data_IF_436016689591
#
_entry.id   IF_436016689591
#
_cell.length_a   1.000
_cell.length_b   1.000
_cell.length_c   1.000
_cell.angle_alpha   90.00
_cell.angle_beta   90.00
_cell.angle_gamma   90.00
#
_symmetry.space_group_name_H-M   'P 1'
#
loop_
_entity.id
_entity.type
_entity.pdbx_description
1 polymer ?
#
# COMPACT_ATOMS: atom_id res chain seq x y z
N UNK A 1 21.52 -0.03 -21.89
CA UNK A 1 23.14 0.38 -20.86
C UNK A 1 23.88 1.29 -21.42
N UNK A 2 24.12 2.02 -20.37
CA UNK A 2 25.02 3.17 -20.72
C UNK A 2 26.40 2.76 -20.32
N UNK A 3 28.01 3.63 -20.83
CA UNK A 3 28.94 3.25 -20.39
C UNK A 3 29.12 4.87 -20.29
N UNK A 4 29.41 5.24 -18.89
CA UNK A 4 29.53 6.36 -18.02
C UNK A 4 30.94 6.59 -17.63
N UNK A 5 31.51 7.42 -18.29
CA UNK A 5 33.11 7.51 -17.94
C UNK A 5 33.68 9.38 -17.44
N UNK A 6 34.39 8.84 -16.47
CA UNK A 6 34.86 10.56 -15.74
C UNK A 6 36.54 9.96 -15.54
N UNK A 7 36.94 10.87 -16.59
CA UNK A 7 38.98 10.43 -16.73
C UNK A 7 39.21 10.12 -17.68
N UNK A 8 40.02 8.59 -16.68
CA UNK A 8 40.39 7.74 -17.17
C UNK A 8 39.43 6.04 -16.78
N UNK A 9 38.20 6.61 -15.87
CA UNK A 9 37.97 5.05 -15.29
C UNK A 9 36.29 5.23 -15.84
N UNK A 10 36.07 4.25 -16.16
CA UNK A 10 34.62 4.09 -16.88
C UNK A 10 34.17 2.47 -16.25
N UNK A 11 32.66 2.86 -16.38
CA UNK A 11 31.72 1.75 -15.52
C UNK A 11 30.76 1.59 -16.27
N UNK A 12 30.07 0.45 -16.63
CA UNK A 12 28.84 0.25 -17.53
C UNK A 12 27.74 -0.28 -17.17
N UNK A 13 26.64 0.33 -17.27
CA UNK A 13 25.50 -0.15 -16.26
C UNK A 13 24.44 0.41 -17.08
N UNK A 14 23.04 -0.34 -16.27
CA UNK A 14 21.26 0.10 -16.71
C UNK A 14 21.39 1.71 -16.74
N UNK A 15 20.90 2.26 -17.11
CA UNK A 15 20.16 3.45 -17.01
C UNK A 15 18.58 3.37 -16.77
N UNK A 16 18.24 3.88 -15.60
CA UNK A 16 16.81 3.69 -15.33
C UNK A 16 16.52 5.62 -14.97
N UNK A 17 15.26 5.84 -15.77
CA UNK A 17 15.16 7.26 -16.08
C UNK A 17 14.24 7.51 -14.69
N UNK A 18 14.86 8.59 -13.51
CA UNK A 18 14.00 8.96 -12.59
C UNK A 18 13.02 10.38 -12.80
N UNK A 19 11.96 10.76 -12.87
CA UNK A 19 11.30 12.04 -12.75
C UNK A 19 12.00 13.23 -11.41
N UNK A 20 11.94 13.89 -11.62
CA UNK A 20 12.25 14.72 -10.65
C UNK A 20 13.98 14.82 -10.00
N UNK A 21 14.72 14.34 -10.98
CA UNK A 21 16.29 14.51 -10.93
C UNK A 21 16.95 15.58 -11.78
N UNK A 22 17.64 16.29 -11.04
CA UNK A 22 18.23 17.95 -11.47
C UNK A 22 19.19 17.62 -12.96
N UNK A 23 18.96 18.59 -13.71
CA UNK A 23 19.15 18.13 -14.90
C UNK A 23 21.07 17.81 -14.84
N UNK A 24 21.36 16.99 -16.14
CA UNK A 24 22.90 16.93 -16.39
C UNK A 24 23.37 16.20 -15.14
N UNK A 25 22.21 15.62 -14.00
CA UNK A 25 22.80 15.09 -13.09
C UNK A 25 22.60 13.29 -12.91
N UNK A 26 23.67 12.37 -12.85
CA UNK A 26 23.23 10.95 -12.69
C UNK A 26 23.49 10.62 -11.37
N UNK A 27 22.26 9.63 -11.07
CA UNK A 27 22.69 9.32 -9.11
C UNK A 27 23.34 7.47 -9.40
N UNK A 28 24.58 7.33 -9.07
CA UNK A 28 25.03 6.27 -8.70
C UNK A 28 24.61 5.57 -6.77
N UNK A 29 23.71 4.33 -7.33
CA UNK A 29 23.97 3.56 -5.97
C UNK A 29 24.83 3.09 -5.87
N UNK A 30 25.65 3.14 -4.46
CA UNK A 30 27.07 2.41 -3.92
C UNK A 30 26.33 0.79 -3.34
N UNK A 31 27.40 -0.04 -3.40
CA UNK A 31 27.18 -1.59 -2.85
C UNK A 31 26.97 -3.08 -3.49
N UNK A 32 26.80 -2.21 -5.11
CA UNK A 32 26.74 -3.42 -5.99
C UNK A 32 28.08 -3.65 -6.63
N UNK A 33 28.00 -4.75 -7.09
CA UNK A 33 29.28 -5.04 -8.50
C UNK A 33 30.31 -5.69 -6.91
N UNK A 34 29.60 -6.27 -5.89
CA UNK A 34 30.76 -7.16 -5.01
C UNK A 34 31.39 -8.88 -6.00
N UNK A 35 32.43 -8.63 -5.38
CA UNK A 35 32.83 -9.87 -6.07
C UNK A 35 32.79 -10.83 -5.46
N UNK A 36 32.46 -10.71 -3.87
CA UNK A 36 33.13 -11.51 -2.61
C UNK A 36 32.03 -10.92 -1.57
N UNK A 37 30.62 -11.43 -1.64
CA UNK A 37 29.50 -11.59 -0.93
C UNK A 37 28.53 -12.21 -0.43
N UNK A 38 28.82 -13.62 -0.63
CA UNK A 38 28.00 -15.17 -0.18
C UNK A 38 27.16 -15.16 -1.99
N UNK A 39 25.84 -16.18 -1.79
CA UNK A 39 25.20 -16.35 -2.74
C UNK A 39 24.14 -15.17 -2.79
N UNK A 40 23.32 -14.04 -2.44
CA UNK A 40 22.52 -12.89 -2.83
C UNK A 40 23.57 -12.34 -3.39
N UNK A 41 24.65 -11.55 -3.09
CA UNK A 41 25.11 -10.24 -3.84
C UNK A 41 26.12 -10.21 -5.13
N UNK A 42 26.42 -11.49 -5.25
CA UNK A 42 27.37 -11.99 -6.37
C UNK A 42 26.77 -11.88 -7.93
N UNK A 43 27.07 -11.55 -8.40
CA UNK A 43 26.78 -10.88 -9.89
C UNK A 43 25.65 -9.68 -9.97
N UNK A 44 25.46 -9.56 -8.67
CA UNK A 44 24.14 -8.36 -8.42
C UNK A 44 24.50 -6.81 -8.89
N UNK A 45 23.96 -6.20 -9.89
CA UNK A 45 24.44 -4.52 -10.17
C UNK A 45 25.67 -4.45 -10.78
N UNK A 46 26.23 -3.19 -10.64
CA UNK A 46 27.56 -2.82 -11.10
C UNK A 46 28.27 -2.27 -9.96
N UNK A 47 29.58 -2.36 -10.15
CA UNK A 47 30.76 -1.13 -9.32
C UNK A 47 31.08 -0.23 -9.62
N UNK A 48 30.43 0.90 -8.77
CA UNK A 48 30.60 2.02 -8.97
C UNK A 48 31.71 2.80 -7.66
N UNK A 49 32.74 1.81 -7.18
CA UNK A 49 33.55 2.23 -6.02
C UNK A 49 34.65 2.93 -7.05
N UNK A 50 35.22 2.62 -8.22
CA UNK A 50 36.46 3.19 -9.00
C UNK A 50 36.03 4.71 -9.29
N UNK A 51 35.00 5.40 -9.17
CA UNK A 51 34.46 6.43 -9.14
C UNK A 51 34.76 7.01 -7.68
N UNK A 52 34.87 6.68 -6.96
CA UNK A 52 34.77 7.05 -5.28
C UNK A 52 36.66 6.97 -5.17
N UNK A 53 36.57 8.42 -4.58
CA UNK A 53 38.08 8.56 -4.12
C UNK A 53 38.29 9.24 -2.72
N UNK A 54 39.41 9.74 -1.89
CA UNK A 54 39.70 10.01 -0.66
C UNK A 54 38.83 12.00 -0.90
N UNK A 55 39.67 12.61 -1.83
CA UNK A 55 38.94 13.74 -2.15
C UNK A 55 37.50 14.22 -2.35
N UNK A 56 36.89 13.65 -3.04
CA UNK A 56 35.63 13.43 -3.94
C UNK A 56 34.84 12.43 -3.20
N UNK A 57 33.98 12.31 -2.40
CA UNK A 57 33.23 10.81 -2.51
C UNK A 57 31.97 10.88 -2.73
N UNK A 58 31.30 11.99 -2.88
CA UNK A 58 30.19 12.02 -2.81
C UNK A 58 29.27 13.07 -4.13
N UNK A 59 30.11 13.75 -5.07
CA UNK A 59 29.97 14.12 -5.96
C UNK A 59 31.33 14.33 -6.89
N UNK A 60 31.29 14.06 -8.60
CA UNK A 60 32.27 14.19 -9.33
C UNK A 60 31.65 14.98 -10.61
N UNK A 61 32.07 15.66 -11.40
CA UNK A 61 32.13 16.38 -12.19
C UNK A 61 32.50 15.94 -13.63
N UNK A 62 32.22 16.40 -14.76
CA UNK A 62 32.85 16.11 -15.89
C UNK A 62 32.86 14.71 -16.73
N UNK A 63 31.47 14.04 -16.33
CA UNK A 63 31.04 12.45 -16.37
C UNK A 63 30.72 13.07 -17.89
N UNK A 64 31.14 11.96 -18.43
CA UNK A 64 30.12 11.65 -19.82
C UNK A 64 29.68 10.61 -20.11
N UNK A 65 28.45 10.39 -20.63
CA UNK A 65 27.59 8.67 -20.88
C UNK A 65 27.33 8.76 -22.31
N UNK A 66 27.96 7.47 -22.80
CA UNK A 66 27.66 7.27 -23.76
C UNK A 66 26.65 6.06 -24.24
N UNK A 67 25.56 5.47 -24.82
CA UNK A 67 24.81 4.69 -24.90
C UNK A 67 25.34 3.58 -25.91
N UNK A 68 25.20 3.03 -25.63
CA UNK A 68 25.43 1.36 -25.94
C UNK A 68 25.04 0.56 -27.44
N UNK A 69 23.76 0.93 -26.72
CA UNK A 69 22.49 -0.03 -27.80
C UNK A 69 21.84 -0.98 -27.31
N UNK A 70 22.30 -1.51 -25.89
CA UNK A 70 22.46 -3.41 -25.10
C UNK A 70 20.87 -2.81 -24.21
N UNK A 71 20.23 -3.61 -24.07
CA UNK A 71 18.65 -3.66 -23.25
C UNK A 71 19.16 -4.50 -21.99
N UNK A 72 18.54 -4.18 -20.89
CA UNK A 72 18.82 -4.45 -19.67
C UNK A 72 17.87 -4.63 -18.84
N UNK A 73 17.36 -5.96 -18.29
CA UNK A 73 15.94 -6.16 -17.60
C UNK A 73 16.02 -5.49 -16.00
N UNK A 74 15.79 -4.75 -15.92
CA UNK A 74 15.68 -3.89 -14.51
C UNK A 74 14.13 -4.87 -13.83
N UNK A 75 14.17 -5.30 -12.60
CA UNK A 75 13.03 -5.84 -11.89
C UNK A 75 12.61 -4.47 -10.97
N UNK A 76 11.70 -3.85 -11.44
CA UNK A 76 10.65 -3.48 -10.68
C UNK A 76 9.18 -3.61 -10.59
N UNK A 77 9.04 -3.57 -8.94
CA UNK A 77 7.91 -4.10 -8.04
C UNK A 77 6.81 -3.23 -9.05
N UNK A 78 6.66 -1.77 -9.20
CA UNK A 78 6.17 -0.74 -9.96
C UNK A 78 5.93 -0.32 -11.14
N UNK A 79 5.64 -0.85 -12.25
CA UNK A 79 5.55 -0.22 -13.09
C UNK A 79 5.13 1.08 -13.96
N UNK A 80 3.59 1.60 -13.37
CA UNK A 80 3.15 2.48 -13.74
C UNK A 80 3.16 3.27 -12.25
N UNK A 81 4.06 4.65 -12.72
CA UNK A 81 4.33 5.54 -11.62
C UNK A 81 3.41 6.73 -11.72
N UNK A 82 2.69 7.00 -12.71
CA UNK A 82 1.54 8.34 -12.43
C UNK A 82 0.25 7.66 -11.77
N UNK A 83 -0.55 9.07 -10.95
CA UNK A 83 -1.65 8.66 -10.29
C UNK A 83 -2.86 8.55 -10.81
N UNK A 84 -2.80 8.89 -12.46
CA UNK A 84 -4.10 8.92 -13.55
C UNK A 84 -4.93 9.74 -13.16
N UNK A 85 -5.05 10.72 -12.54
CA UNK A 85 -5.91 11.55 -11.50
C UNK A 85 -6.63 10.78 -10.78
N UNK A 86 -6.48 9.69 -10.20
CA UNK A 86 -7.41 8.77 -9.24
C UNK A 86 -6.97 9.18 -7.71
N UNK A 87 -8.40 9.08 -7.40
CA UNK A 87 -8.32 9.67 -5.73
C UNK A 87 -7.72 8.89 -4.77
N UNK A 88 -6.82 7.78 -5.05
CA UNK A 88 -6.25 7.04 -4.46
C UNK A 88 -5.32 7.49 -3.23
N UNK A 89 -4.89 8.88 -3.29
CA UNK A 89 -3.97 9.51 -2.83
C UNK A 89 -4.95 10.94 -2.73
N UNK A 90 -5.18 11.60 -1.20
CA UNK A 90 -5.86 12.58 -1.17
C UNK A 90 -4.81 13.94 -0.56
N UNK A 91 -4.28 14.75 -1.39
CA UNK A 91 -3.55 15.58 -0.67
C UNK A 91 -4.38 17.33 -0.52
N UNK A 92 -4.36 18.10 -0.07
CA UNK A 92 -4.26 19.55 0.17
C UNK A 92 -2.72 20.02 0.45
N UNK A 93 -3.38 21.73 0.26
CA UNK A 93 -2.76 22.49 1.11
C UNK A 93 -2.81 22.77 2.27
N UNK A 94 -1.88 23.39 3.28
CA UNK A 94 -2.27 23.86 4.83
C UNK A 94 -3.00 24.86 4.55
N UNK A 95 -2.99 25.78 3.96
CA UNK A 95 -3.99 27.12 3.49
C UNK A 95 -5.31 26.43 3.33
N UNK A 96 -5.60 25.67 2.65
CA UNK A 96 -6.86 25.12 1.63
C UNK A 96 -7.32 24.51 2.85
N UNK A 97 -6.75 23.59 3.77
CA UNK A 97 -7.19 22.84 5.14
C UNK A 97 -7.49 23.86 6.25
N UNK A 98 -6.99 25.01 6.58
CA UNK A 98 -7.05 26.00 7.67
C UNK A 98 -8.89 26.69 7.12
N UNK A 99 -8.97 26.49 5.50
CA UNK A 99 -10.13 27.42 5.25
C UNK A 99 -11.28 25.94 5.11
N UNK A 100 -11.00 24.95 4.72
CA UNK A 100 -11.70 23.72 4.63
C UNK A 100 -11.29 22.45 5.01
N UNK A 101 -11.42 22.30 6.31
CA UNK A 101 -11.42 21.06 7.33
C UNK A 101 -11.70 19.91 6.41
N UNK A 102 -12.68 19.59 5.86
CA UNK A 102 -13.75 18.70 5.48
C UNK A 102 -13.64 18.40 4.16
N UNK A 103 -12.37 18.60 3.50
CA UNK A 103 -12.11 19.04 1.98
C UNK A 103 -11.59 17.25 1.46
N UNK A 104 -11.18 16.20 2.54
CA UNK A 104 -11.26 15.22 2.07
C UNK A 104 -12.59 14.29 1.74
N UNK A 105 -13.73 14.76 1.99
CA UNK A 105 -14.82 14.24 2.16
C UNK A 105 -15.35 14.29 0.63
N UNK A 106 -15.34 15.60 0.17
CA UNK A 106 -15.52 16.53 -1.63
C UNK A 106 -14.94 15.68 -1.82
N UNK A 107 -13.55 14.91 -2.05
CA UNK A 107 -13.09 14.40 -2.66
C UNK A 107 -13.52 12.73 -3.14
N UNK A 108 -13.17 12.23 -4.41
CA UNK A 108 -13.37 10.74 -4.93
C UNK A 108 -15.30 10.56 -5.42
N UNK A 109 -15.19 9.59 -6.24
CA UNK A 109 -16.47 9.01 -6.12
C UNK A 109 -17.45 8.52 -5.38
N UNK A 110 -16.75 8.49 -4.27
CA UNK A 110 -17.49 8.80 -2.59
C UNK A 110 -18.64 10.06 -2.38
N UNK A 111 -17.73 11.64 -2.76
CA UNK A 111 -18.75 12.10 -2.97
C UNK A 111 -19.48 12.62 -3.37
N UNK A 112 -19.84 11.92 -5.17
CA UNK A 112 -20.76 12.11 -5.98
C UNK A 112 -22.20 10.81 -5.49
N UNK A 113 -21.55 9.70 -5.30
CA UNK A 113 -22.36 8.23 -5.40
C UNK A 113 -23.21 8.69 -3.67
N UNK A 114 -24.98 7.78 -4.04
CA UNK A 114 -25.53 7.81 -2.73
C UNK A 114 -24.44 7.45 -1.65
N UNK A 115 -25.34 8.22 -0.73
CA UNK A 115 -24.11 7.94 1.04
C UNK A 115 -23.93 6.56 0.97
N UNK A 116 -22.31 5.79 1.00
CA UNK A 116 -22.39 4.66 0.97
C UNK A 116 -22.53 4.47 2.28
N UNK A 117 -22.67 5.31 3.45
CA UNK A 117 -23.25 5.16 4.74
C UNK A 117 -24.53 4.92 5.19
N UNK A 118 -25.60 5.38 4.33
CA UNK A 118 -26.51 4.55 4.40
C UNK A 118 -27.20 5.80 5.68
N UNK A 119 -28.21 5.13 6.41
CA UNK A 119 -29.03 5.41 7.76
C UNK A 119 -27.74 6.15 8.55
N UNK A 120 -26.67 6.12 8.73
CA UNK A 120 -25.79 6.76 9.54
C UNK A 120 -24.91 7.83 8.55
N UNK A 121 -25.17 8.30 7.31
CA UNK A 121 -24.40 9.51 6.77
C UNK A 121 -24.43 10.61 7.71
N UNK A 122 -25.25 10.81 8.55
CA UNK A 122 -25.27 12.23 9.60
C UNK A 122 -24.81 11.91 11.02
N UNK A 123 -24.09 10.82 10.78
CA UNK A 123 -23.57 10.74 11.83
C UNK A 123 -22.26 11.05 12.43
N UNK A 124 -21.49 11.48 13.61
CA UNK A 124 -20.45 12.17 13.52
C UNK A 124 -19.01 11.31 13.36
N UNK A 125 -18.30 11.65 12.95
CA UNK A 125 -16.78 11.25 12.75
C UNK A 125 -16.29 10.37 13.98
N UNK A 126 -16.69 10.45 15.18
CA UNK A 126 -16.35 9.62 16.39
C UNK A 126 -17.29 8.79 16.22
N UNK A 127 -18.51 8.80 16.17
CA UNK A 127 -19.46 7.56 16.08
C UNK A 127 -18.72 6.38 14.35
N UNK A 128 -18.71 6.65 13.26
CA UNK A 128 -18.21 6.50 11.88
C UNK A 128 -16.56 5.96 12.32
N UNK A 129 -16.17 6.29 13.20
CA UNK A 129 -14.40 5.33 13.92
C UNK A 129 -14.87 4.29 14.32
N UNK A 130 -15.60 4.19 15.54
CA UNK A 130 -16.15 2.99 15.75
C UNK A 130 -16.93 2.63 15.24
N UNK A 131 -18.00 2.41 14.77
CA UNK A 131 -18.69 1.63 14.38
C UNK A 131 -19.34 2.01 12.98
N UNK A 132 -17.96 1.06 12.01
CA UNK A 132 -18.53 0.71 10.60
C UNK A 132 -19.96 0.88 9.54
N UNK A 133 -20.42 1.91 9.10
CA UNK A 133 -21.93 1.87 8.82
C UNK A 133 -22.12 0.86 7.78
N UNK A 134 -23.15 0.06 8.57
CA UNK A 134 -23.57 -1.13 7.34
C UNK A 134 -24.56 -0.86 6.12
N UNK A 135 -24.56 0.58 6.02
CA UNK A 135 -25.43 1.30 4.80
C UNK A 135 -25.36 0.96 3.28
N UNK A 136 -26.11 0.85 2.38
CA UNK A 136 -25.91 0.97 1.13
C UNK A 136 -25.74 -0.97 0.21
N UNK A 137 -25.66 -1.55 1.54
CA UNK A 137 -25.44 -3.00 1.09
C UNK A 137 -26.76 -3.82 0.53
N UNK A 138 -26.65 -4.59 -0.35
CA UNK A 138 -28.06 -5.79 -0.42
C UNK A 138 -27.51 -7.13 0.52
N UNK A 139 -26.34 -7.05 0.87
CA UNK A 139 -25.91 -8.38 1.96
C UNK A 139 -25.67 -7.98 2.87
N UNK A 140 -26.47 -8.88 4.25
CA UNK A 140 -25.96 -8.64 5.53
C UNK A 140 -24.76 -8.66 6.21
N UNK A 141 -23.90 -7.72 6.62
CA UNK A 141 -22.74 -7.45 7.21
C UNK A 141 -22.68 -8.38 8.37
N UNK A 142 -21.11 -8.88 8.26
CA UNK A 142 -20.93 -9.51 9.41
C UNK A 142 -21.11 -9.42 10.97
N UNK A 143 -21.76 -9.92 11.51
CA UNK A 143 -21.73 -9.41 13.19
C UNK A 143 -20.35 -9.52 13.51
N UNK A 144 -19.86 -8.69 14.47
CA UNK A 144 -18.99 -8.47 14.86
C UNK A 144 -19.37 -8.72 16.69
N UNK A 145 -18.84 -10.00 17.17
CA UNK A 145 -18.89 -10.31 18.72
C UNK A 145 -18.24 -9.81 19.57
N UNK A 146 -17.44 -9.98 19.52
CA UNK A 146 -15.89 -10.00 19.88
C UNK A 146 -15.59 -8.67 20.73
N UNK A 147 -15.19 -8.68 21.90
CA UNK A 147 -15.09 -7.40 22.96
C UNK A 147 -14.32 -6.05 22.17
N UNK A 148 -13.50 -6.81 21.33
CA UNK A 148 -12.24 -5.60 20.98
C UNK A 148 -12.38 -5.95 19.15
N UNK A 149 -12.33 -4.76 18.78
CA UNK A 149 -12.05 -5.09 17.22
C UNK A 149 -11.10 -4.35 16.42
N UNK A 150 -10.27 -4.86 15.51
CA UNK A 150 -8.75 -4.20 15.28
C UNK A 150 -9.40 -3.12 13.83
N UNK A 151 -8.41 -2.33 13.62
CA UNK A 151 -8.50 -1.38 12.84
C UNK A 151 -7.02 -0.91 12.94
N UNK A 152 -6.41 -0.77 11.70
CA UNK A 152 -4.93 0.68 11.04
C UNK A 152 -5.82 1.83 10.52
N UNK A 153 -4.71 2.36 11.31
CA UNK A 153 -4.60 4.27 10.18
C UNK A 153 -3.67 4.57 9.66
N UNK A 154 -3.31 4.99 8.40
CA UNK A 154 -2.13 5.00 7.99
C UNK A 154 -1.94 6.47 7.69
N UNK A 155 -1.18 7.98 8.00
CA UNK A 155 -0.61 8.99 8.04
C UNK A 155 0.27 9.02 6.64
N UNK A 156 -0.80 9.66 5.84
CA UNK A 156 0.68 9.60 4.17
C UNK A 156 1.07 11.35 4.72
N UNK A 157 1.08 11.79 5.41
CA UNK A 157 1.36 13.65 5.71
C UNK A 157 2.82 13.09 6.36
N UNK A 158 3.25 12.34 7.65
CA UNK A 158 3.97 11.56 7.81
C UNK A 158 4.55 10.40 7.35
N UNK A 159 4.23 9.69 6.23
CA UNK A 159 5.50 8.79 5.43
C UNK A 159 6.02 8.92 4.61
N UNK A 160 8.05 8.93 5.17
CA UNK A 160 8.49 8.98 4.11
C UNK A 160 8.92 8.27 3.01
N UNK A 161 8.50 7.34 2.87
CA UNK A 161 8.44 6.19 2.07
C UNK A 161 9.93 5.32 2.30
N UNK A 162 10.29 4.93 3.42
CA UNK A 162 11.43 4.97 3.99
C UNK A 162 11.43 3.48 3.73
N UNK A 163 10.49 2.17 3.19
CA UNK A 163 10.50 0.79 3.38
C UNK A 163 10.91 0.30 4.34
N UNK A 164 11.65 0.50 5.97
CA UNK A 164 11.35 -0.08 6.84
C UNK A 164 9.96 -0.98 7.14
N UNK A 165 8.64 -0.78 7.17
CA UNK A 165 7.89 -1.31 7.41
C UNK A 165 7.57 -2.98 6.67
N UNK A 166 8.39 -2.94 5.32
CA UNK A 166 8.10 -3.82 4.39
C UNK A 166 9.06 -5.08 4.49
N UNK A 167 10.41 -4.67 5.56
CA UNK A 167 11.53 -5.35 5.86
C UNK A 167 10.71 -6.09 7.25
N UNK A 168 10.50 -4.93 8.52
CA UNK A 168 9.54 -5.48 9.19
C UNK A 168 8.72 -6.58 9.22
N UNK A 169 7.51 -6.54 8.04
CA UNK A 169 6.49 -7.03 7.74
C UNK A 169 7.39 -8.76 7.41
N UNK A 170 8.15 -8.45 6.26
CA UNK A 170 8.90 -9.90 6.02
C UNK A 170 9.67 -10.21 7.24
N UNK A 171 10.32 -10.01 7.95
CA UNK A 171 11.19 -10.27 9.06
C UNK A 171 10.41 -11.13 9.71
N UNK A 172 8.90 -10.16 10.46
CA UNK A 172 8.22 -10.38 11.44
C UNK A 172 7.12 -12.04 11.27
N UNK A 173 6.71 -11.87 9.71
CA UNK A 173 6.13 -12.61 8.96
C UNK A 173 6.24 -13.63 7.99
N UNK A 174 7.66 -14.41 8.28
CA UNK A 174 8.58 -15.19 7.94
C UNK A 174 8.10 -15.25 5.93
N UNK A 175 8.31 -13.89 5.47
CA UNK A 175 8.14 -13.87 4.21
C UNK A 175 9.12 -14.20 3.55
N UNK A 176 9.12 -15.35 2.15
CA UNK A 176 10.35 -15.11 1.80
C UNK A 176 10.41 -14.25 0.63
N UNK A 177 11.98 -14.47 0.42
CA UNK A 177 12.82 -13.45 -0.41
C UNK A 177 12.54 -14.22 -2.48
N UNK A 178 12.18 -13.47 -2.67
CA UNK A 178 12.07 -13.80 -4.29
C UNK A 178 13.29 -13.04 -5.10
N UNK A 179 13.28 -14.05 -5.93
CA UNK A 179 15.20 -13.77 -7.01
C UNK A 179 14.48 -12.89 -8.28
N UNK A 180 15.53 -12.05 -8.79
CA UNK A 180 15.33 -10.93 -9.90
C UNK A 180 14.44 -11.32 -10.64
N UNK A 181 14.59 -12.67 -11.39
CA UNK A 181 13.77 -13.32 -12.90
C UNK A 181 12.22 -13.42 -12.25
N UNK A 182 11.78 -13.78 -11.07
CA UNK A 182 10.31 -13.85 -10.38
C UNK A 182 10.02 -12.76 -10.18
N UNK A 183 10.71 -11.52 -9.64
CA UNK A 183 9.93 -10.30 -9.86
C UNK A 183 9.80 -9.81 -10.88
N UNK A 184 11.06 -10.01 -11.28
CA UNK A 184 10.61 -9.20 -13.09
C UNK A 184 9.14 -10.07 -13.90
N UNK A 185 8.75 -10.70 -13.40
CA UNK A 185 7.11 -11.66 -13.64
C UNK A 185 6.08 -11.14 -12.34
N UNK A 186 6.45 -9.93 -11.98
CA UNK A 186 5.09 -9.57 -10.67
C UNK A 186 4.61 -10.91 -9.68
N UNK A 187 6.24 -11.28 -9.09
CA UNK A 187 5.83 -12.56 -8.10
C UNK A 187 6.35 -12.52 -6.74
N UNK A 188 6.55 -10.75 -6.36
CA UNK A 188 7.34 -10.35 -5.30
C UNK A 188 6.58 -10.62 -3.99
N UNK A 189 7.15 -10.85 -3.27
CA UNK A 189 6.24 -11.64 -2.05
C UNK A 189 6.65 -10.51 -0.79
N UNK A 190 5.58 -9.64 -1.08
CA UNK A 190 5.85 -8.10 -0.33
C UNK A 190 4.03 -8.02 0.42
N UNK A 191 3.94 -8.20 1.82
CA UNK A 191 2.51 -7.97 2.21
C UNK A 191 2.34 -6.76 2.41
N UNK A 192 2.75 -5.84 2.90
CA UNK A 192 2.46 -4.83 2.52
C UNK A 192 3.79 -4.09 1.59
N UNK A 193 3.15 -3.07 0.33
CA UNK A 193 4.04 -2.36 -0.42
C UNK A 193 4.07 -0.64 0.02
N UNK A 194 5.00 0.03 -0.67
CA UNK A 194 5.13 1.34 -0.25
C UNK A 194 4.64 1.89 -2.12
N UNK A 195 3.67 2.50 -2.71
CA UNK A 195 3.64 3.25 -3.84
C UNK A 195 4.06 4.18 -3.79
N UNK A 196 4.58 4.47 -5.32
CA UNK A 196 5.52 6.10 -5.10
C UNK A 196 4.42 7.04 -6.51
N UNK A 197 3.85 7.59 -6.16
CA UNK A 197 3.67 8.33 -7.18
C UNK A 197 3.92 9.28 -7.29
N UNK A 198 3.81 9.98 -9.01
CA UNK A 198 4.37 11.23 -9.40
C UNK A 198 3.11 12.04 -9.77
N UNK A 199 3.33 13.59 -9.56
CA UNK A 199 2.23 14.68 -9.91
C UNK A 199 2.94 15.89 -10.64
N UNK A 200 2.71 16.34 -11.71
CA UNK A 200 3.26 17.28 -12.33
C UNK A 200 2.11 18.35 -12.77
N UNK A 201 2.36 19.76 -13.09
CA UNK A 201 1.56 20.45 -13.52
C UNK A 201 1.37 20.33 -15.04
N UNK A 202 2.34 19.91 -15.47
CA UNK A 202 1.58 19.24 -16.91
C UNK A 202 1.11 17.61 -16.91
N UNK A 203 -0.15 17.72 -17.15
CA UNK A 203 -0.97 16.84 -17.54
C UNK A 203 -0.17 15.79 -18.77
N UNK A 204 0.42 16.26 -19.53
CA UNK A 204 1.41 15.78 -21.32
C UNK A 204 1.69 14.42 -21.00
N UNK A 205 1.84 13.27 -20.61
CA UNK A 205 2.52 12.18 -21.01
C UNK A 205 3.03 11.49 -21.80
N UNK A 206 3.39 12.89 -22.74
CA UNK A 206 4.28 12.22 -24.01
C UNK A 206 5.66 12.62 -23.33
N UNK A 207 6.03 13.16 -22.64
CA UNK A 207 7.11 13.34 -22.06
C UNK A 207 7.32 13.48 -20.76
N UNK A 208 8.66 12.79 -19.68
CA UNK A 208 8.46 12.61 -18.33
C UNK A 208 9.19 14.10 -17.87
N UNK A 209 8.25 14.78 -16.72
CA UNK A 209 8.19 15.74 -16.18
C UNK A 209 9.49 15.50 -15.45
N UNK A 210 10.25 16.68 -15.98
CA UNK A 210 11.32 17.76 -15.10
C UNK A 210 11.04 18.05 -13.55
N UNK A 211 10.15 18.66 -13.18
CA UNK A 211 9.45 19.47 -11.69
C UNK A 211 8.50 18.39 -11.52
N UNK A 212 8.37 16.93 -10.25
CA UNK A 212 7.58 16.51 -9.81
C UNK A 212 7.31 16.71 -8.69
N UNK A 213 5.79 16.37 -7.97
CA UNK A 213 5.64 16.15 -6.70
C UNK A 213 5.64 15.08 -6.44
N UNK A 214 6.43 14.00 -5.36
CA UNK A 214 6.25 12.92 -4.86
C UNK A 214 5.32 12.64 -3.67
N UNK A 215 4.47 11.75 -3.70
CA UNK A 215 3.58 11.10 -2.58
C UNK A 215 3.90 9.79 -2.28
N UNK A 216 4.01 9.45 -1.27
CA UNK A 216 4.15 8.08 -1.05
C UNK A 216 2.86 7.08 0.01
N UNK A 217 2.56 5.95 -0.48
CA UNK A 217 0.90 5.50 -0.10
C UNK A 217 1.72 4.04 0.45
N UNK A 218 1.09 3.79 1.69
CA UNK A 218 1.94 2.04 2.18
C UNK A 218 0.29 1.31 1.85
N UNK A 219 0.57 0.20 1.42
CA UNK A 219 -0.83 -0.40 0.66
C UNK A 219 -0.66 -2.00 0.93
N UNK A 220 -1.35 -2.29 2.13
CA UNK A 220 -0.99 -3.28 2.76
C UNK A 220 -2.45 -3.86 2.43
N UNK A 221 -3.14 -5.29 3.05
CA UNK A 221 -4.44 -5.83 3.40
C UNK A 221 -5.46 -4.66 4.41
N UNK A 222 -6.67 -3.95 4.07
CA UNK A 222 -7.31 -3.23 5.02
C UNK A 222 -8.38 -4.41 5.74
N UNK A 223 -8.16 -5.48 5.47
CA UNK A 223 -9.19 -6.59 5.80
C UNK A 223 -10.33 -6.08 6.34
N UNK A 224 -11.04 -5.38 4.76
CA UNK A 224 -12.08 -5.37 4.88
C UNK A 224 -13.41 -6.02 4.79
N UNK A 225 -14.28 -5.28 5.98
CA UNK A 225 -15.28 -6.28 6.66
C UNK A 225 -16.66 -6.87 5.19
N UNK A 226 -16.65 -6.04 4.21
CA UNK A 226 -17.65 -6.85 2.78
C UNK A 226 -16.26 -7.14 1.98
N UNK A 227 -15.58 -8.14 2.56
CA UNK A 227 -14.37 -8.64 1.93
C UNK A 227 -14.59 -8.92 0.25
N UNK A 228 -14.70 -8.90 -0.62
CA UNK A 228 -14.59 -9.06 -2.20
C UNK A 228 -13.81 -10.75 -2.17
N UNK A 229 -12.96 -10.88 -1.72
CA UNK A 229 -11.73 -11.54 -2.30
C UNK A 229 -12.26 -13.13 -0.75
N UNK A 230 -13.26 -12.86 -0.09
CA UNK A 230 -13.62 -14.01 0.82
C UNK A 230 -15.01 -14.86 0.05
N UNK A 231 -15.40 -14.40 -0.48
CA UNK A 231 -16.67 -14.53 -1.29
C UNK A 231 -16.10 -15.55 -2.32
N UNK A 232 -14.99 -15.44 -2.98
CA UNK A 232 -14.52 -15.78 -3.89
C UNK A 232 -13.52 -17.30 -3.67
N UNK A 233 -13.62 -17.38 -2.66
CA UNK A 233 -12.74 -18.21 -2.06
C UNK A 233 -13.77 -19.87 -2.04
N UNK A 234 -13.30 -21.04 -3.08
CA UNK A 234 -14.28 -22.52 -2.75
C UNK A 234 -14.21 -23.15 -2.23
N UNK A 235 -12.90 -22.76 -1.11
CA UNK A 235 -12.03 -24.14 -0.06
C UNK A 235 -12.85 -23.70 1.66
N UNK A 236 -13.26 -22.27 1.44
CA UNK A 236 -13.23 -20.75 3.17
C UNK A 236 -11.83 -20.44 3.37
N UNK A 237 -10.43 -20.92 2.37
CA UNK A 237 -9.27 -20.22 3.27
C UNK A 237 -8.95 -19.14 3.47
N UNK A 238 -10.03 -18.29 3.51
CA UNK A 238 -10.22 -16.77 4.04
C UNK A 238 -11.66 -16.36 4.19
N UNK A 239 -11.52 -16.14 6.01
CA UNK A 239 -12.87 -15.92 6.10
C UNK A 239 -12.60 -14.75 6.77
N UNK A 240 -13.89 -13.99 8.09
CA UNK A 240 -13.68 -13.14 8.95
C UNK A 240 -13.39 -13.86 10.32
N UNK A 241 -13.10 -13.08 11.05
CA UNK A 241 -13.03 -14.24 12.33
C UNK A 241 -14.20 -12.49 13.11
N UNK A 242 -14.60 -12.70 14.42
CA UNK A 242 -15.51 -12.17 14.78
C UNK A 242 -14.75 -10.74 15.63
N UNK A 243 -13.83 -10.59 15.40
CA UNK A 243 -12.75 -9.22 15.76
C UNK A 243 -12.48 -8.10 14.30
N UNK A 244 -12.87 -8.52 13.36
CA UNK A 244 -13.19 -7.95 12.04
C UNK A 244 -12.04 -8.44 11.22
N UNK A 245 -11.05 -8.78 11.67
CA UNK A 245 -9.62 -9.56 11.23
C UNK A 245 -10.48 -10.39 9.75
N UNK A 246 -10.26 -9.59 8.58
CA UNK A 246 -9.89 -10.89 7.50
C UNK A 246 -8.93 -12.45 7.57
N UNK A 247 -8.89 -12.95 8.39
CA UNK A 247 -7.63 -14.32 8.54
C UNK A 247 -7.90 -15.27 7.09
N UNK A 248 -6.56 -15.31 7.16
CA UNK A 248 -5.79 -15.95 5.55
C UNK A 248 -5.19 -17.90 6.47
N UNK A 249 -6.11 -18.37 6.14
CA UNK A 249 -6.09 -20.36 6.92
C UNK A 249 -4.96 -20.83 5.74
N UNK A 250 -3.68 -20.98 5.62
CA UNK A 250 -2.88 -21.35 4.74
C UNK A 250 -2.72 -22.40 4.22
N UNK A 251 -3.21 -23.24 5.16
CA UNK A 251 -3.16 -24.88 5.14
C UNK A 251 -4.75 -25.32 4.47
N UNK A 252 -5.56 -24.29 4.48
CA UNK A 252 -6.98 -24.78 3.53
C UNK A 252 -6.84 -24.49 2.11
N UNK A 253 -5.60 -23.33 2.14
CA UNK A 253 -5.49 -22.92 0.37
C UNK A 253 -5.11 -23.74 -0.66
N UNK A 254 -5.88 -24.53 -1.59
CA UNK A 254 -5.59 -25.01 -2.52
C UNK A 254 -5.41 -23.98 -4.11
N UNK A 255 -4.86 -23.14 -4.12
CA UNK A 255 -4.05 -22.45 -4.63
C UNK A 255 -4.93 -21.73 -5.86
N UNK A 256 -6.18 -21.47 -6.37
CA UNK A 256 -6.66 -21.23 -7.17
C UNK A 256 -6.64 -19.73 -7.33
N UNK A 257 -5.70 -18.72 -6.68
CA UNK A 257 -5.84 -17.65 -6.48
C UNK A 257 -7.13 -16.26 -7.41
N UNK A 258 -8.24 -17.03 -7.14
CA UNK A 258 -9.54 -16.04 -7.34
C UNK A 258 -9.55 -14.88 -6.49
N UNK A 259 -9.37 -15.05 -5.24
CA UNK A 259 -9.10 -14.52 -4.06
C UNK A 259 -8.24 -13.01 -4.70
N UNK A 260 -6.96 -12.98 -5.04
CA UNK A 260 -6.26 -12.15 -5.73
C UNK A 260 -7.12 -11.15 -6.51
N UNK A 261 -7.44 -12.02 -7.29
CA UNK A 261 -8.26 -10.87 -8.66
C UNK A 261 -9.24 -10.02 -7.98
N UNK A 262 -10.06 -11.08 -7.17
CA UNK A 262 -11.25 -9.91 -6.27
C UNK A 262 -10.87 -9.22 -5.68
N UNK A 263 -9.84 -8.77 -5.13
CA UNK A 263 -9.22 -7.61 -4.31
C UNK A 263 -8.80 -6.71 -5.19
N UNK A 264 -9.12 -5.45 -5.14
CA UNK A 264 -9.36 -4.07 -5.53
C UNK A 264 -7.54 -4.16 -4.91
N UNK A 265 -6.91 -4.18 -4.31
CA UNK A 265 -5.50 -3.65 -4.14
C UNK A 265 -5.06 -4.43 -4.93
N UNK A 266 -4.71 -5.55 -4.83
CA UNK A 266 -4.34 -6.79 -5.40
C UNK A 266 -3.09 -6.48 -4.68
N UNK A 267 -3.48 -6.75 -3.03
CA UNK A 267 -2.86 -6.92 -1.65
C UNK A 267 -2.89 -8.49 -1.43
N UNK A 268 -2.94 -9.47 -2.04
CA UNK A 268 -2.73 -10.82 -1.67
C UNK A 268 -1.87 -11.05 -2.65
N UNK A 269 -0.67 -12.12 -1.95
CA UNK A 269 0.38 -12.67 -2.71
C UNK A 269 0.67 -14.10 -2.87
N UNK A 270 1.00 -14.40 -3.74
CA UNK A 270 1.14 -16.01 -4.27
C UNK A 270 2.56 -16.83 -4.27
N UNK A 271 2.43 -17.96 -3.46
CA UNK A 271 3.73 -18.85 -3.60
C UNK A 271 3.60 -19.31 -4.75
N UNK A 272 4.04 -18.63 -6.06
CA UNK A 272 4.56 -19.77 -7.15
C UNK A 272 5.22 -20.47 -7.20
N UNK A 273 6.00 -20.84 -6.24
CA UNK A 273 7.34 -22.02 -5.43
C UNK A 273 7.43 -22.18 -4.48
N UNK A 274 8.21 -23.08 -4.35
CA UNK A 274 8.41 -23.65 -2.83
C UNK A 274 10.11 -22.81 -2.54
N UNK A 275 9.69 -21.28 -2.28
CA UNK A 275 10.58 -20.29 -1.77
C UNK A 275 12.02 -20.67 -0.52
N UNK A 276 11.37 -21.59 0.01
CA UNK A 276 11.88 -22.31 1.42
C UNK A 276 12.97 -22.98 1.35
N UNK A 277 12.71 -23.72 0.82
CA UNK A 277 13.10 -25.22 1.00
C UNK A 277 13.84 -25.69 -0.49
N UNK A 278 13.91 -25.17 -1.58
CA UNK A 278 14.40 -25.67 -2.67
C UNK A 278 15.74 -24.63 -3.10
N UNK A 279 16.64 -25.14 -3.67
CA UNK A 279 17.85 -24.47 -4.36
C UNK A 279 17.43 -23.58 -5.12
N UNK A 280 18.32 -22.76 -5.19
CA UNK A 280 18.04 -21.93 -5.78
C UNK A 280 18.53 -21.97 -7.51
N UNK A 281 17.92 -21.52 -8.12
CA UNK A 281 17.63 -21.66 -10.04
C UNK A 281 16.70 -23.05 -9.94
N UNK A 282 16.51 -23.96 -8.74
CA UNK A 282 15.71 -24.94 -8.98
C UNK A 282 14.20 -24.96 -8.56
N UNK A 283 13.57 -23.63 -8.01
CA UNK A 283 12.69 -23.84 -7.53
C UNK A 283 11.00 -24.13 -7.85
N UNK A 284 11.37 -25.00 -9.75
CA UNK A 284 10.15 -25.35 -10.62
C UNK A 284 10.23 -26.84 -10.45
N UNK A 285 11.49 -27.10 -9.77
CA UNK A 285 11.60 -28.79 -9.56
C UNK A 285 10.20 -29.22 -8.48
N UNK A 286 9.49 -28.44 -7.81
CA UNK A 286 8.77 -28.60 -6.83
C UNK A 286 9.18 -29.38 -5.81
N UNK A 287 7.81 -30.07 -5.17
CA UNK A 287 8.54 -30.67 -3.41
C UNK A 287 10.11 -31.83 -4.19
N UNK A 288 9.78 -32.47 -5.21
CA UNK A 288 10.63 -33.75 -5.79
C UNK A 288 12.19 -33.08 -5.88
N UNK A 289 12.00 -31.76 -5.90
CA UNK A 289 13.64 -30.82 -6.75
C UNK A 289 14.61 -31.24 -5.20
N UNK A 290 15.55 -30.42 -5.12
CA UNK A 290 16.40 -30.75 -4.09
C UNK A 290 16.36 -29.83 -3.44
N UNK A 291 16.83 -30.46 -1.59
CA UNK A 291 16.29 -29.13 -0.50
C UNK A 291 18.00 -28.35 -0.40
N UNK A 292 17.55 -26.96 -0.29
CA UNK A 292 18.60 -26.32 0.10
C UNK A 292 18.22 -25.33 1.36
N UNK A 293 17.90 -25.80 2.49
CA UNK A 293 17.74 -25.78 3.97
C UNK A 293 18.80 -25.30 4.64
N UNK A 294 19.54 -24.61 4.56
CA UNK A 294 20.44 -24.44 5.44
C UNK A 294 20.09 -23.84 7.20
N UNK A 295 20.73 -24.30 7.71
CA UNK A 295 20.35 -23.87 9.31
C UNK A 295 20.04 -23.20 9.82
N UNK A 296 20.77 -21.80 9.51
CA UNK A 296 21.37 -20.18 10.21
C UNK A 296 19.74 -19.71 9.55
N UNK A 297 19.59 -19.46 8.14
CA UNK A 297 18.86 -18.73 7.78
C UNK A 297 16.94 -19.29 8.46
N UNK A 298 16.86 -20.88 8.88
CA UNK A 298 15.94 -21.53 9.60
C UNK A 298 15.80 -20.49 11.11
N UNK A 299 16.74 -20.65 11.65
CA UNK A 299 16.81 -19.67 13.07
C UNK A 299 16.35 -18.34 12.98
N UNK A 300 16.45 -17.80 11.81
CA UNK A 300 15.50 -16.38 11.51
C UNK A 300 13.97 -16.07 11.33
N UNK A 301 13.52 -17.35 11.27
CA UNK A 301 11.78 -17.37 11.11
C UNK A 301 11.18 -17.23 12.19
N UNK A 302 10.56 -16.27 12.88
CA UNK A 302 9.36 -16.27 13.74
C UNK A 302 8.57 -18.14 14.15
N UNK A 303 8.93 -18.36 15.37
CA UNK A 303 8.47 -19.37 15.40
C UNK A 303 6.69 -19.56 15.57
N UNK A 304 6.01 -18.69 15.66
CA UNK A 304 4.84 -18.41 16.24
C UNK A 304 3.88 -18.06 14.90
N UNK A 305 4.58 -17.51 13.57
CA UNK A 305 3.95 -17.62 11.95
C UNK A 305 4.40 -18.93 11.09
N UNK A 306 3.42 -19.86 10.79
CA UNK A 306 3.40 -20.83 9.94
C UNK A 306 4.55 -20.45 8.45
N UNK A 307 5.52 -21.35 8.18
CA UNK A 307 6.12 -21.41 6.78
C UNK A 307 5.20 -21.43 6.12
N UNK A 308 5.37 -20.77 4.82
CA UNK A 308 4.53 -21.41 3.86
C UNK A 308 4.85 -22.10 2.60
N UNK A 309 4.06 -23.28 2.11
CA UNK A 309 4.74 -23.90 1.09
C UNK A 309 3.93 -23.59 -0.16
N UNK A 310 4.86 -23.54 -1.50
CA UNK A 310 4.01 -23.57 -2.48
C UNK A 310 2.64 -23.54 -2.63
N UNK A 311 1.68 -22.90 -3.61
CA UNK A 311 0.60 -23.48 -4.21
C UNK A 311 -0.34 -21.89 -3.00
N UNK A 312 -0.11 -21.43 -2.29
CA UNK A 312 -0.62 -21.15 -0.77
C UNK A 312 -0.45 -19.37 -1.17
N UNK A 313 -1.79 -18.87 -1.09
CA UNK A 313 -1.97 -17.85 -1.13
C UNK A 313 -1.76 -16.89 0.76
N UNK A 314 -1.32 -15.53 0.27
CA UNK A 314 -0.77 -14.99 1.40
C UNK A 314 -0.92 -13.39 1.22
N UNK A 315 -0.88 -12.36 2.67
CA UNK A 315 -1.59 -10.81 2.91
C UNK A 315 -1.32 -11.14 4.16
N UNK A 316 -1.14 -9.15 4.08
CA UNK A 316 -0.88 -8.84 6.06
C UNK A 316 -2.20 -9.70 6.80
N UNK A 317 -2.00 -9.53 8.05
CA UNK A 317 -2.76 -10.59 8.96
C UNK A 317 -2.93 -9.91 10.06
N UNK A 318 -2.41 -8.54 9.78
CA UNK A 318 -2.02 -7.43 10.77
C UNK A 318 -1.60 -8.02 12.07
N UNK A 319 -0.35 -8.94 11.68
CA UNK A 319 0.00 -9.07 12.53
C UNK A 319 -0.33 -10.10 14.06
N UNK A 320 -1.07 -10.92 13.11
CA UNK A 320 -2.07 -11.77 14.19
C UNK A 320 -1.10 -12.68 15.09
N UNK A 321 0.22 -13.37 14.87
CA UNK A 321 0.24 -13.47 16.21
C UNK A 321 0.75 -12.73 17.09
N UNK A 322 0.71 -11.31 17.17
CA UNK A 322 1.10 -10.97 18.19
C UNK A 322 0.03 -10.48 18.84
N UNK A 323 -1.09 -10.17 18.19
CA UNK A 323 -2.29 -9.71 18.37
C UNK A 323 -3.17 -11.20 19.89
N UNK A 324 -2.62 -12.35 18.89
CA UNK A 324 -3.34 -14.13 19.68
C UNK A 324 -2.09 -13.79 21.28
N UNK A 325 -0.91 -13.58 20.83
CA UNK A 325 -0.20 -13.63 22.29
C UNK A 325 -0.08 -12.57 23.28
N UNK A 326 -0.78 -11.40 22.74
CA UNK A 326 -0.71 -10.37 24.25
C UNK A 326 -2.65 -10.77 24.49
N UNK A 327 -3.33 -11.06 23.61
CA UNK A 327 -4.73 -11.20 23.92
C UNK A 327 -4.48 -12.89 25.26
N UNK A 328 -4.53 -13.70 24.75
CA UNK A 328 -3.61 -15.36 25.66
C UNK A 328 -3.07 -14.58 26.94
N UNK A 329 -1.72 -13.51 26.79
CA UNK A 329 -0.85 -13.27 28.22
C UNK A 329 -2.48 -12.18 28.79
N UNK A 330 -3.26 -11.67 27.95
CA UNK A 330 -3.81 -10.72 28.84
C UNK A 330 -4.93 -11.72 29.76
N UNK A 331 -5.61 -12.85 28.72
CA UNK A 331 -6.57 -13.93 29.61
C UNK A 331 -5.79 -14.44 31.07
N UNK A 332 -4.47 -14.70 30.47
CA UNK A 332 -3.90 -15.48 31.90
C UNK A 332 -3.49 -14.56 32.94
N UNK A 333 -3.49 -13.08 32.76
CA UNK A 333 -3.45 -12.03 33.70
C UNK A 333 -4.82 -11.81 34.52
N UNK A 334 -6.13 -11.66 33.46
CA UNK A 334 -7.17 -11.54 34.06
C UNK A 334 -7.73 -13.02 35.05
N UNK A 335 -7.28 -13.92 34.84
CA UNK A 335 -7.53 -15.43 35.91
C UNK A 335 -9.33 -15.03 35.64
N UNK A 336 -10.02 -15.53 37.42
CA UNK A 336 -11.10 -15.72 37.02
C UNK A 336 -11.84 -13.74 37.01
N UNK A 337 -11.44 -12.69 36.79
CA UNK A 337 -12.09 -11.51 36.74
C UNK A 337 -12.35 -11.75 35.21
N UNK A 338 -13.04 -10.57 34.83
CA UNK A 338 -13.79 -10.28 33.47
C UNK A 338 -12.82 -9.39 33.29
N UNK A 339 -11.52 -8.89 33.03
CA UNK A 339 -10.26 -7.95 32.83
C UNK A 339 -10.03 -8.43 31.42
N UNK A 340 -10.78 -9.08 30.35
CA UNK A 340 -9.84 -9.82 29.07
C UNK A 340 -9.14 -8.33 28.32
N UNK A 341 -10.16 -7.61 28.44
CA UNK A 341 -9.53 -6.78 27.25
C UNK A 341 -8.02 -6.35 27.26
N UNK A 342 -7.27 -6.32 26.04
CA UNK A 342 -5.59 -6.07 26.58
C UNK A 342 -5.56 -4.47 25.75
N UNK A 343 -5.37 -4.01 26.58
CA UNK A 343 -4.83 -2.33 26.85
C UNK A 343 -4.14 -1.91 25.75
N UNK A 344 -4.24 -0.81 25.29
CA UNK A 344 -4.26 0.40 24.13
C UNK A 344 -2.71 0.09 24.10
N UNK A 345 -1.78 0.60 23.02
CA UNK A 345 -0.24 0.29 22.94
C UNK A 345 0.21 -1.17 23.39
N UNK A 346 -0.22 -2.06 24.12
CA UNK A 346 0.31 -2.62 24.07
C UNK A 346 0.71 -4.14 22.94
N UNK A 347 -0.44 -4.07 21.86
CA UNK A 347 -0.48 -4.43 20.30
C UNK A 347 0.70 -3.90 19.71
N UNK A 348 1.78 -3.89 19.18
CA UNK A 348 2.21 -3.30 18.35
C UNK A 348 2.83 -4.25 16.81
N UNK A 349 2.32 -3.68 16.21
CA UNK A 349 2.25 -4.37 14.83
C UNK A 349 3.42 -4.27 14.13
N UNK A 350 4.05 -5.12 13.15
CA UNK A 350 5.73 -4.87 13.52
C UNK A 350 6.05 -3.87 12.01
N UNK A 351 4.97 -3.30 11.54
CA UNK A 351 4.97 -2.39 10.59
C UNK A 351 4.96 -0.98 11.68
N UNK A 352 3.77 -1.33 12.31
CA UNK A 352 3.88 0.33 13.23
C UNK A 352 5.24 0.76 14.27
N UNK A 353 5.42 -0.73 14.81
CA UNK A 353 6.78 -0.43 15.57
C UNK A 353 8.01 -0.24 15.34
N UNK A 354 8.34 -0.38 13.91
CA UNK A 354 9.75 -0.35 12.73
C UNK A 354 9.77 1.28 12.45
N UNK A 355 7.81 1.77 12.36
CA UNK A 355 7.86 2.89 11.32
C UNK A 355 8.48 4.18 12.15
N UNK A 356 9.90 4.62 11.74
CA UNK A 356 10.49 5.61 12.37
C UNK A 356 9.42 7.34 12.92
N UNK A 357 8.47 7.32 11.66
CA UNK A 357 8.12 8.63 11.88
C UNK A 357 6.79 8.16 12.66
N UNK A 358 6.23 7.06 12.88
CA UNK A 358 5.21 6.79 13.82
C UNK A 358 3.62 6.85 12.71
N UNK A 359 3.71 6.58 11.18
CA UNK A 359 2.87 6.86 9.99
C UNK A 359 1.17 5.34 10.36
N UNK A 360 1.91 4.72 10.90
CA UNK A 360 1.07 3.58 10.90
C UNK A 360 1.15 3.30 12.33
N UNK A 361 -0.88 3.75 12.69
CA UNK A 361 -1.24 3.24 13.85
C UNK A 361 -2.15 2.30 13.68
N UNK A 362 -1.98 1.22 14.78
CA UNK A 362 -3.11 -0.26 15.32
C UNK A 362 -3.58 -0.01 16.39
N UNK A 363 -4.56 -0.38 16.89
CA UNK A 363 -5.30 -0.87 17.92
C UNK A 363 -6.88 -0.95 17.60
N UNK A 364 -7.47 -1.48 19.19
CA UNK A 364 -8.88 -1.51 19.25
C UNK A 364 -10.03 -0.08 18.62
N UNK A 365 -10.62 -0.26 17.77
CA UNK A 365 -11.70 0.75 17.16
C UNK A 365 -12.61 0.35 18.34
N UNK A 366 -13.22 -0.45 18.84
CA UNK A 366 -14.23 -0.01 20.03
C UNK A 366 -14.21 0.64 20.92
N UNK A 367 -13.15 1.17 21.44
CA UNK A 367 -12.74 1.92 21.95
C UNK A 367 -12.66 3.79 21.68
N UNK A 368 -13.59 4.32 22.03
CA UNK A 368 -13.25 5.92 21.63
C UNK A 368 -11.89 6.50 21.61
N UNK A 369 -11.37 6.63 22.60
CA UNK A 369 -10.28 7.03 23.22
C UNK A 369 -8.71 6.72 23.19
N UNK A 370 -8.85 5.35 22.07
CA UNK A 370 -7.72 4.45 21.40
C UNK A 370 -7.15 4.98 20.86
N UNK A 371 -5.84 5.47 20.35
CA UNK A 371 -4.78 6.02 19.17
C UNK A 371 -5.76 6.04 17.94
N UNK A 372 -6.11 4.79 17.48
CA UNK A 372 -6.43 4.42 15.99
C UNK A 372 -7.85 5.07 16.15
N UNK A 373 -9.01 4.90 17.33
CA UNK A 373 -9.91 5.96 16.95
C UNK A 373 -10.51 7.44 16.77
N UNK A 374 -9.20 8.07 17.80
CA UNK A 374 -8.91 9.10 17.30
C UNK A 374 -8.54 9.80 16.40
N UNK A 375 -7.52 9.12 16.06
CA UNK A 375 -7.39 9.45 14.62
C UNK A 375 -8.54 8.96 12.85
N UNK A 376 -9.14 7.68 13.35
CA UNK A 376 -10.39 7.67 12.63
C UNK A 376 -11.28 8.76 12.63
N UNK A 377 -11.49 9.38 13.66
CA UNK A 377 -12.04 10.19 13.80
C UNK A 377 -11.42 11.76 13.06
N UNK A 378 -10.48 11.57 12.69
CA UNK A 378 -10.13 13.06 11.86
C UNK A 378 -10.86 13.62 10.90
N UNK A 379 -11.00 14.63 10.46
CA UNK A 379 -11.08 15.08 9.41
C UNK A 379 -10.28 14.86 8.19
N UNK A 380 -9.52 14.62 8.25
CA UNK A 380 -8.52 14.04 7.22
C UNK A 380 -8.57 12.70 6.43
N UNK A 381 -9.35 11.64 7.80
CA UNK A 381 -9.13 10.63 7.11
C UNK A 381 -10.26 9.66 6.06
N UNK A 382 -9.85 8.99 5.56
CA UNK A 382 -10.33 8.13 4.27
C UNK A 382 -10.32 7.21 4.13
N UNK A 383 -10.93 6.42 3.56
CA UNK A 383 -10.85 4.82 2.66
C UNK A 383 -10.40 4.68 1.24
N UNK A 384 -9.58 4.08 0.98
CA UNK A 384 -9.20 3.76 -0.20
C UNK A 384 -9.52 3.60 -1.29
N UNK A 385 -10.25 3.36 -2.15
CA UNK A 385 -11.63 3.05 -3.20
C UNK A 385 -12.98 2.89 -2.02
N UNK A 386 -13.29 3.69 -1.36
CA UNK A 386 -14.83 3.60 -0.09
C UNK A 386 -15.87 3.44 -1.18
N UNK A 387 -15.82 3.70 -2.56
CA UNK A 387 -16.90 3.76 -3.27
C UNK A 387 -17.38 2.31 -3.78
N UNK A 388 -16.23 1.46 -3.81
CA UNK A 388 -16.79 -0.22 -4.00
C UNK A 388 -17.34 -0.56 -2.55
N UNK A 389 -17.91 0.39 -1.45
CA UNK A 389 -18.62 -0.52 -0.30
C UNK A 389 -17.81 -1.61 0.48
N UNK A 390 -16.53 -1.59 0.42
CA UNK A 390 -15.86 -2.66 0.54
C UNK A 390 -15.69 -2.58 2.29
N UNK A 391 -15.98 -1.45 3.07
CA UNK A 391 -15.27 -1.42 4.44
C UNK A 391 -13.95 -1.49 5.01
N UNK A 392 -13.12 -0.98 4.57
CA UNK A 392 -12.00 -1.03 4.58
C UNK A 392 -11.79 -0.92 6.16
N UNK A 393 -10.69 -1.55 7.23
CA UNK A 393 -10.46 -1.43 8.26
C UNK A 393 -9.18 -0.65 8.75
N UNK A 394 -8.26 -0.45 7.76
CA UNK A 394 -6.72 0.39 7.11
C UNK A 394 -7.66 1.32 6.50
N UNK A 395 -7.10 2.63 7.72
CA UNK A 395 -7.90 3.44 6.85
C UNK A 395 -6.77 4.82 6.24
N UNK A 396 -6.81 6.21 5.86
CA UNK A 396 -5.30 6.79 5.48
C UNK A 396 -5.86 8.41 6.35
N UNK A 397 -4.53 8.53 6.39
CA UNK A 397 -5.06 10.26 6.86
C UNK A 397 -4.31 10.97 5.74
N UNK A 398 -5.03 11.79 4.78
CA UNK A 398 -4.83 12.89 3.65
C UNK A 398 -3.65 13.52 4.22
N UNK A 399 -2.58 13.86 2.63
CA UNK A 399 -1.80 14.56 3.07
C UNK A 399 -1.57 15.89 2.95
N UNK A 400 -0.61 16.59 3.81
CA UNK A 400 -0.93 18.37 3.50
C UNK A 400 0.37 18.92 3.68
N UNK A 401 0.24 19.47 2.29
CA UNK A 401 1.22 20.08 1.95
C UNK A 401 1.86 21.52 2.55
N UNK A 402 2.96 22.17 2.99
CA UNK A 402 2.66 23.38 3.37
C UNK A 402 3.69 24.35 2.53
N UNK A 403 3.53 24.59 1.05
CA UNK A 403 4.11 25.54 0.36
C UNK A 403 4.30 26.84 0.91
N UNK A 404 5.68 27.41 0.98
CA UNK A 404 5.53 28.69 0.72
C UNK A 404 5.52 29.44 -0.14
N UNK A 405 4.15 30.37 0.48
CA UNK A 405 3.40 31.45 -1.00
C UNK A 405 4.60 32.09 -1.51
N UNK A 406 5.73 32.74 -0.55
CA UNK A 406 6.56 33.28 -1.65
C UNK A 406 7.71 32.72 -2.15
N UNK A 407 7.76 31.60 -2.18
CA UNK A 407 9.09 30.37 -3.38
C UNK A 407 8.14 30.85 -4.64
N UNK A 408 9.16 30.50 -5.82
CA UNK A 408 8.81 31.44 -7.09
C UNK A 408 7.81 29.69 -7.56
N UNK A 409 8.15 28.78 -7.17
CA UNK A 409 7.57 27.23 -7.30
C UNK A 409 6.31 26.81 -6.57
N UNK A 410 6.00 27.98 -6.13
CA UNK A 410 5.04 27.92 -4.65
C UNK A 410 3.50 27.72 -6.00
N UNK A 411 3.00 26.50 -5.48
CA UNK A 411 1.69 25.66 -6.26
C UNK A 411 0.38 26.33 -5.15
N UNK A 412 -0.64 26.63 -6.05
CA UNK A 412 -1.81 26.75 -5.38
C UNK A 412 -2.46 25.58 -4.43
N UNK A 413 -2.55 24.54 -5.54
CA UNK A 413 -2.75 23.52 -5.03
C UNK A 413 -1.99 22.20 -5.17
N UNK A 414 -1.93 21.10 -5.07
CA UNK A 414 -1.10 19.93 -5.14
C UNK A 414 -1.17 19.00 -6.40
N UNK A 415 -0.26 19.19 -6.98
CA UNK A 415 -0.59 18.37 -8.65
C UNK A 415 -1.48 17.23 -8.54
N UNK A 416 -1.60 16.54 -7.85
CA UNK A 416 -1.96 14.99 -7.93
C UNK A 416 -3.60 15.20 -7.57
N UNK A 417 -4.08 16.77 -7.10
CA UNK A 417 -5.32 17.45 -7.37
C UNK A 417 -5.76 18.16 -8.43
N UNK A 418 -4.88 18.84 -8.95
CA UNK A 418 -5.01 19.24 -10.09
C UNK A 418 -5.10 18.58 -11.36
N UNK A 419 -4.40 16.87 -11.25
CA UNK A 419 -4.96 15.87 -12.25
C UNK A 419 -6.57 15.52 -12.09
N UNK A 420 -6.43 15.34 -10.82
CA UNK A 420 -8.05 14.85 -10.72
C UNK A 420 -9.24 15.89 -10.93
N UNK A 421 -8.87 17.17 -10.71
CA UNK A 421 -10.20 17.96 -11.22
C UNK A 421 -10.03 18.30 -12.34
N UNK A 422 -8.87 18.32 -13.68
CA UNK A 422 -9.18 18.03 -14.93
C UNK A 422 -9.70 17.21 -15.50
N UNK A 423 -9.86 16.07 -14.91
CA UNK A 423 -10.20 14.86 -15.46
C UNK A 423 -11.66 14.88 -14.82
N UNK A 424 -11.80 15.03 -13.78
CA UNK A 424 -13.13 14.77 -12.80
C UNK A 424 -13.83 16.31 -12.68
N UNK A 425 -13.22 17.58 -12.22
CA UNK A 425 -13.77 18.49 -11.52
C UNK A 425 -14.94 18.80 -12.64
N UNK A 426 -16.15 19.21 -12.53
CA UNK A 426 -17.09 20.30 -13.09
C UNK A 426 -16.69 21.54 -13.07
N UNK A 427 -16.38 21.58 -14.79
CA UNK A 427 -16.15 23.20 -15.17
C UNK A 427 -17.40 23.72 -15.47
N UNK A 428 -17.27 24.96 -14.80
CA UNK A 428 -18.39 26.04 -14.68
C UNK A 428 -18.42 26.43 -16.17
N UNK A 429 -19.15 25.95 -16.69
CA UNK A 429 -19.34 26.17 -18.36
C UNK A 429 -19.76 25.18 -18.98
N UNK A 430 -19.85 24.13 -18.95
CA UNK A 430 -20.49 22.80 -19.81
C UNK A 430 -21.86 22.59 -19.68
N UNK A 431 -22.71 23.63 -18.93
CA UNK A 431 -24.26 22.86 -18.95
C UNK A 431 -24.87 23.92 -19.97
N UNK A 432 -24.33 23.50 -21.60
CA UNK A 432 -25.29 23.66 -22.95
C UNK A 432 -26.12 22.35 -23.02
N UNK A 433 -27.77 22.87 -22.86
CA UNK A 433 -28.68 22.29 -23.63
C UNK A 433 -28.58 20.28 -23.75
N UNK A 434 -29.33 20.32 -23.15
CA UNK A 434 -29.61 19.02 -22.88
C UNK A 434 -30.69 18.74 -21.83
N UNK A 435 -31.98 19.10 -21.75
CA UNK A 435 -33.10 19.58 -21.02
C UNK A 435 -34.10 20.61 -21.22
N UNK A 436 -34.64 20.55 -22.19
CA UNK A 436 -35.87 21.04 -22.31
C UNK A 436 -36.56 20.45 -23.43
N UNK A 437 -36.96 19.15 -23.45
CA UNK A 437 -38.35 18.70 -23.99
C UNK A 437 -38.67 17.30 -23.67
N UNK A 438 -39.81 17.26 -22.49
CA UNK A 438 -40.41 15.91 -22.38
C UNK A 438 -41.03 16.56 -21.19
N UNK A 439 -41.77 17.31 -20.37
CA UNK A 439 -42.84 17.65 -19.85
C UNK A 439 -44.21 17.24 -21.07
N UNK A 440 -45.05 16.49 -20.52
CA UNK A 440 -46.83 16.34 -20.96
C UNK A 440 -46.64 15.29 -22.47
N UNK A 441 -46.73 13.90 -22.11
CA UNK A 441 -48.05 13.04 -22.08
C UNK A 441 -48.24 12.36 -21.49
N UNK A 442 -49.33 11.89 -21.26
CA UNK A 442 -50.27 10.81 -21.17
C UNK A 442 -50.34 9.90 -19.88
N UNK A 443 -51.24 10.22 -18.95
CA UNK A 443 -51.97 9.57 -17.44
C UNK A 443 -52.48 8.12 -18.35
N UNK A 444 -52.73 7.46 -17.45
CA UNK A 444 -53.92 6.08 -17.47
C UNK A 444 -53.43 5.28 -18.25
N UNK A 445 -52.65 3.81 -16.91
CA UNK A 445 -52.49 2.74 -17.40
C UNK A 445 -53.19 1.65 -15.62
N UNK A 446 -54.25 1.95 -15.49
CA UNK A 446 -55.02 0.68 -14.42
C UNK A 446 -54.15 -0.56 -14.74
N UNK A 447 -53.76 -1.13 -13.49
CA UNK A 447 -53.30 -2.73 -13.84
C UNK A 447 -54.42 -3.25 -13.55
N UNK A 448 -54.84 -4.54 -13.98
CA UNK A 448 -55.98 -5.35 -13.24
C UNK A 448 -55.50 -6.80 -13.93
N UNK A 449 -55.02 -7.70 -12.40
CA UNK A 449 -54.69 -9.01 -11.88
C UNK A 449 -53.37 -9.46 -12.09
#
# INVERSE_FOLDING_TARGET
MAELRIGDTSVTGPVHVQPGLATYTVVLSMGFGRRVCGRVGTGVGFDVFPFVNSNEQHVRHGATLKLTGDTYPLANTQEHWAIEGREILREANASEYAENPDYVSGIGMEAHSPAVYGKDKDKSLAYKATATPKGGSMYEHPDFTAPQQWGMTVDLNSCIGCNACVVACQSENNIPIVGKDQVLRGREMHWIRLDRYFSSASNDRSDIPEEVQVSFQGMACTHCEMAPCETVCPVNATVHDEQGLNVMAYNRCVGTRYCANNCPYKVRRFNFFDWHKREIGKFYLGPFGPVDEPELPRMQRNPDVTVRMRGVMEKCTYCVQRIEAAKIRQKSLARDSDAIEVPDGTIQTACQQVCPTRAITFGDITQPDSAVSLLKASDRNYSVLGYLNIRPRTTYLSKLRNPNPKMPDAFAMPYTREDYESRYGHHPGEHESHGTEHAESDANTTVHH
#
